data_IF_663917348933
#
_entry.id   IF_663917348933
#
_cell.length_a   1.000
_cell.length_b   1.000
_cell.length_c   1.000
_cell.angle_alpha   90.00
_cell.angle_beta   90.00
_cell.angle_gamma   90.00
#
_symmetry.space_group_name_H-M   'P 1'
#
loop_
_entity.id
_entity.type
_entity.pdbx_description
1 polymer ?
#
# COMPACT_ATOMS: atom_id res chain seq x y z
N UNK A 1 10.41 1.90 65.63
CA UNK A 1 10.45 3.10 64.03
C UNK A 1 10.76 2.36 62.56
N UNK A 2 11.60 0.75 62.51
CA UNK A 2 11.74 0.60 61.52
C UNK A 2 11.01 -0.29 60.43
N UNK A 3 9.87 -1.22 60.88
CA UNK A 3 9.17 -1.57 59.99
C UNK A 3 8.42 -0.81 59.03
N UNK A 4 8.52 0.59 59.06
CA UNK A 4 7.54 1.72 57.81
C UNK A 4 7.97 1.75 56.53
N UNK A 5 9.51 1.66 57.15
CA UNK A 5 9.96 2.21 55.71
C UNK A 5 10.07 0.50 54.50
N UNK A 6 10.09 -0.32 55.18
CA UNK A 6 10.24 -1.37 54.08
C UNK A 6 8.67 -1.94 53.79
N UNK A 7 8.11 -1.28 54.31
CA UNK A 7 6.41 -1.95 53.37
C UNK A 7 6.22 -0.29 52.38
N UNK A 8 6.95 1.21 52.52
CA UNK A 8 7.13 1.72 51.98
C UNK A 8 7.87 1.64 50.53
N UNK A 9 8.89 0.94 50.31
CA UNK A 9 10.04 0.38 49.54
C UNK A 9 9.33 -0.69 48.75
N UNK A 10 8.67 -1.45 49.61
CA UNK A 10 7.87 -2.37 48.54
C UNK A 10 6.77 -2.33 47.69
N UNK A 11 5.80 -1.47 48.33
CA UNK A 11 4.77 -0.42 47.38
C UNK A 11 5.23 0.23 46.23
N UNK A 12 6.32 0.94 46.21
CA UNK A 12 6.78 1.65 45.40
C UNK A 12 7.75 0.90 44.30
N UNK A 13 8.18 -0.18 44.70
CA UNK A 13 8.98 -1.16 43.85
C UNK A 13 7.50 -1.85 42.55
N UNK A 14 6.63 -2.65 43.63
CA UNK A 14 5.24 -2.78 43.04
C UNK A 14 4.64 -1.94 41.70
N UNK A 15 4.44 -0.56 42.02
CA UNK A 15 3.81 0.51 41.37
C UNK A 15 4.80 0.47 40.73
N UNK A 16 6.20 0.93 40.56
CA UNK A 16 7.17 1.15 39.38
C UNK A 16 7.13 0.23 38.58
N UNK A 17 7.08 -1.26 38.81
CA UNK A 17 7.03 -2.18 38.16
C UNK A 17 6.06 -2.58 36.91
N UNK A 18 4.59 -2.66 37.55
CA UNK A 18 3.29 -2.02 37.01
C UNK A 18 3.40 -1.08 35.73
N UNK A 19 4.14 0.07 35.77
CA UNK A 19 3.99 1.24 35.14
C UNK A 19 5.33 0.56 34.77
N UNK A 20 6.02 0.32 34.42
CA UNK A 20 7.08 -0.26 33.52
C UNK A 20 6.66 -1.05 32.87
N UNK A 21 6.07 -2.82 32.92
CA UNK A 21 4.97 -3.55 32.74
C UNK A 21 4.35 -2.65 31.32
N UNK A 22 3.42 -1.64 31.86
CA UNK A 22 2.30 -1.07 30.83
C UNK A 22 2.82 -0.67 30.10
N UNK A 23 3.78 0.17 29.72
CA UNK A 23 4.86 1.19 28.75
C UNK A 23 5.64 0.12 27.83
N UNK A 24 5.85 -1.33 28.79
CA UNK A 24 6.06 -2.16 27.74
C UNK A 24 5.30 -2.92 26.99
N UNK A 25 4.07 -2.99 27.09
CA UNK A 25 3.25 -3.53 26.54
C UNK A 25 3.05 -2.59 25.47
N UNK A 26 2.66 -1.59 26.06
CA UNK A 26 2.33 -0.34 24.85
C UNK A 26 3.59 0.21 23.84
N UNK A 27 4.54 -0.30 24.03
CA UNK A 27 5.83 -0.22 23.16
C UNK A 27 6.04 -1.36 22.44
N UNK A 28 5.55 -2.55 22.68
CA UNK A 28 5.37 -3.81 21.94
C UNK A 28 4.28 -3.69 21.31
N UNK A 29 3.20 -3.01 21.71
CA UNK A 29 1.83 -2.94 20.64
C UNK A 29 2.12 -2.52 19.18
N UNK A 30 3.04 -0.99 19.52
CA UNK A 30 3.53 -0.08 18.49
C UNK A 30 3.99 -0.81 17.54
N UNK A 31 5.19 -1.66 18.24
CA UNK A 31 6.58 -2.15 17.19
C UNK A 31 5.34 -3.41 16.42
N UNK A 32 4.98 -4.00 16.69
CA UNK A 32 3.92 -4.70 16.02
C UNK A 32 3.07 -4.50 14.43
N UNK A 33 3.05 -3.26 14.86
CA UNK A 33 1.91 -2.23 13.64
C UNK A 33 3.11 -1.71 12.84
N UNK A 34 4.30 -1.36 13.04
CA UNK A 34 5.36 -1.15 11.69
C UNK A 34 5.13 -1.82 11.01
N UNK A 35 5.12 -3.42 10.71
CA UNK A 35 5.78 -4.08 9.31
C UNK A 35 4.26 -4.05 8.50
N UNK A 36 3.46 -3.90 9.29
CA UNK A 36 2.37 -3.78 8.24
C UNK A 36 1.83 -2.40 7.37
N UNK A 37 2.22 -1.63 7.81
CA UNK A 37 2.14 -0.28 6.92
C UNK A 37 3.55 -0.79 6.00
N UNK A 38 4.69 -0.86 6.40
CA UNK A 38 6.08 -0.95 5.39
C UNK A 38 5.48 -2.26 4.33
N UNK A 39 5.00 -3.07 4.07
CA UNK A 39 4.40 -3.86 2.87
C UNK A 39 3.61 -3.06 2.15
N UNK A 40 2.59 -2.77 2.65
CA UNK A 40 1.49 -1.87 1.93
C UNK A 40 2.43 -0.65 0.65
N UNK A 41 3.18 -0.17 1.86
CA UNK A 41 4.02 1.22 1.23
C UNK A 41 5.43 0.24 0.42
N UNK A 42 5.69 -0.58 0.50
CA UNK A 42 6.64 -1.26 -0.53
C UNK A 42 5.96 -1.65 -2.40
N UNK A 43 4.33 -1.86 -1.75
CA UNK A 43 3.59 -1.77 -2.84
C UNK A 43 3.67 -0.64 -3.69
N UNK A 44 2.82 0.34 -3.06
CA UNK A 44 2.84 1.66 -3.50
C UNK A 44 3.91 2.08 -4.47
N UNK A 45 5.31 1.84 -3.40
CA UNK A 45 6.44 2.63 -4.10
C UNK A 45 6.73 2.04 -5.69
N UNK A 46 6.28 0.20 -5.98
CA UNK A 46 6.73 -0.12 -6.88
C UNK A 46 5.66 0.05 -7.55
N UNK A 47 4.71 0.16 -7.24
CA UNK A 47 3.52 0.61 -8.22
C UNK A 47 3.81 2.28 -8.91
N UNK A 48 4.46 2.99 -8.01
CA UNK A 48 4.96 4.64 -8.34
C UNK A 48 6.18 4.54 -9.41
N UNK A 49 6.96 4.05 -9.09
CA UNK A 49 8.04 3.65 -9.74
C UNK A 49 7.71 3.22 -11.56
N UNK A 50 6.38 2.02 -11.95
CA UNK A 50 5.81 1.77 -12.55
C UNK A 50 4.91 3.00 -13.79
N UNK A 51 4.69 4.02 -12.51
CA UNK A 51 3.72 4.93 -13.44
C UNK A 51 4.52 6.21 -13.51
N UNK A 52 5.87 6.96 -12.73
CA UNK A 52 7.06 7.26 -13.28
C UNK A 52 7.42 7.19 -14.74
N UNK A 53 7.32 5.72 -14.74
CA UNK A 53 7.72 5.31 -16.43
C UNK A 53 7.04 5.82 -17.51
N UNK A 54 5.25 5.62 -17.34
CA UNK A 54 4.66 5.36 -18.15
C UNK A 54 4.73 6.87 -19.32
N UNK A 55 4.60 7.39 -20.41
CA UNK A 55 4.83 8.24 -21.19
C UNK A 55 3.24 9.01 -21.28
N UNK A 56 1.89 7.99 -21.29
CA UNK A 56 0.77 7.97 -21.50
C UNK A 56 0.60 8.99 -20.55
N UNK A 57 0.97 9.31 -19.16
CA UNK A 57 0.13 10.03 -17.80
C UNK A 57 0.98 11.20 -18.17
N UNK A 58 2.16 11.39 -18.92
CA UNK A 58 2.83 13.38 -19.16
C UNK A 58 1.63 13.52 -20.37
N UNK A 59 1.53 12.90 -21.27
CA UNK A 59 0.65 13.18 -22.91
C UNK A 59 -0.92 14.07 -22.00
N UNK A 60 -1.61 13.02 -20.88
CA UNK A 60 -2.68 13.19 -20.73
C UNK A 60 -2.61 14.02 -19.08
N UNK A 61 -1.74 14.55 -18.75
CA UNK A 61 -1.56 15.80 -18.08
C UNK A 61 -1.96 14.43 -16.59
N UNK A 62 -1.59 13.73 -16.00
CA UNK A 62 -1.73 12.71 -14.62
C UNK A 62 -0.77 12.84 -14.09
N UNK A 63 -0.66 12.89 -12.91
CA UNK A 63 0.06 12.62 -12.24
C UNK A 63 0.38 10.98 -11.45
N UNK A 64 1.61 11.02 -11.51
CA UNK A 64 1.95 9.16 -11.25
C UNK A 64 1.32 9.12 -10.06
N UNK A 65 1.61 9.83 -8.89
CA UNK A 65 1.06 9.81 -7.65
C UNK A 65 -0.67 9.35 -7.83
N UNK A 66 -1.19 10.06 -8.34
CA UNK A 66 -3.00 10.32 -8.40
C UNK A 66 -3.31 8.69 -9.03
N UNK A 67 -2.32 8.13 -10.11
CA UNK A 67 -2.68 6.86 -10.69
C UNK A 67 -2.41 5.60 -9.75
N UNK A 68 -1.06 5.95 -9.29
CA UNK A 68 -0.54 5.01 -8.14
C UNK A 68 -1.97 4.82 -7.17
N UNK A 69 -1.91 5.92 -6.18
CA UNK A 69 -3.36 5.45 -5.47
C UNK A 69 -4.51 4.93 -6.45
N UNK A 70 -4.69 5.27 -7.26
CA UNK A 70 -5.98 4.44 -8.14
C UNK A 70 -5.72 2.97 -8.21
N UNK A 71 -4.41 2.63 -8.68
CA UNK A 71 -3.89 1.43 -9.05
C UNK A 71 -3.70 0.48 -7.60
N UNK A 72 -2.98 1.14 -6.58
CA UNK A 72 -3.71 0.31 -5.29
C UNK A 72 -4.49 0.25 -4.56
N UNK A 73 -5.59 1.42 -5.02
CA UNK A 73 -6.82 1.09 -4.45
C UNK A 73 -7.45 -0.29 -5.21
N UNK A 74 -7.62 -0.18 -6.34
CA UNK A 74 -8.73 -1.20 -7.04
C UNK A 74 -7.59 -2.43 -6.98
N UNK A 75 -6.42 -2.76 -7.22
CA UNK A 75 -5.96 -3.86 -7.23
C UNK A 75 -5.96 -4.32 -6.05
N UNK A 76 -5.94 -3.97 -4.91
CA UNK A 76 -6.10 -4.36 -3.41
C UNK A 76 -7.54 -4.74 -3.45
N UNK A 77 -8.72 -4.76 -4.17
CA UNK A 77 -9.90 -5.06 -3.61
C UNK A 77 -9.65 -6.73 -3.99
N UNK A 78 -9.21 -6.94 -4.82
CA UNK A 78 -9.47 -8.41 -5.30
C UNK A 78 -8.00 -9.15 -4.65
N UNK A 79 -7.16 -8.44 -4.00
CA UNK A 79 -5.67 -9.33 -2.80
C UNK A 79 -6.80 -10.62 -2.14
N UNK A 80 -6.12 -10.86 -1.91
CA UNK A 80 -6.60 -12.24 -0.59
C UNK A 80 -6.42 -11.51 0.85
N UNK A 81 -7.20 -11.80 2.41
CA UNK A 81 -7.36 -10.89 3.34
C UNK A 81 -8.44 -10.61 3.42
N UNK A 82 -8.91 -9.88 4.36
CA UNK A 82 -10.55 -9.51 4.45
C UNK A 82 -10.22 -8.52 5.01
N UNK A 83 -9.29 -7.68 6.04
CA UNK A 83 -8.64 -6.59 6.37
C UNK A 83 -7.04 -6.05 5.97
N UNK A 84 -7.12 -4.84 6.23
CA UNK A 84 -6.01 -3.79 5.81
C UNK A 84 -4.40 -5.27 6.63
N UNK A 85 -4.97 -5.36 7.90
CA UNK A 85 -3.67 -6.14 8.52
C UNK A 85 -3.73 -7.62 8.71
N UNK A 86 -4.54 -8.25 7.68
CA UNK A 86 -4.55 -9.65 7.57
C UNK A 86 -3.29 -10.41 6.97
N UNK A 87 -2.73 -11.25 7.87
CA UNK A 87 -1.39 -11.68 6.95
C UNK A 87 -1.31 -12.18 5.78
N UNK A 88 -2.37 -12.09 5.19
CA UNK A 88 -2.51 -12.91 3.74
C UNK A 88 -2.92 -11.62 2.99
N UNK A 89 -2.96 -10.49 3.28
CA UNK A 89 -3.10 -8.94 2.60
C UNK A 89 -1.81 -8.53 2.55
N UNK A 90 -0.95 -8.77 3.61
CA UNK A 90 0.65 -7.82 3.95
C UNK A 90 1.10 -9.13 3.08
N UNK A 91 1.29 -10.36 2.74
CA UNK A 91 2.03 -11.19 2.52
C UNK A 91 1.67 -11.11 0.77
N UNK A 92 0.61 -10.48 0.42
CA UNK A 92 0.47 -10.32 -1.12
C UNK A 92 0.77 -8.88 -1.26
N UNK A 93 0.30 -8.10 -0.76
CA UNK A 93 1.57 -6.88 -0.94
C UNK A 93 3.05 -7.14 -1.34
N UNK A 94 3.52 -7.63 -0.42
CA UNK A 94 5.42 -8.28 -0.89
C UNK A 94 5.23 -8.90 -1.68
N UNK A 95 4.56 -9.87 -2.28
CA UNK A 95 4.52 -10.29 -3.45
C UNK A 95 4.13 -9.86 -4.93
N UNK A 96 3.50 -8.54 -4.83
CA UNK A 96 2.82 -8.13 -5.82
C UNK A 96 4.03 -6.90 -6.23
N UNK A 97 4.79 -6.34 -4.81
CA UNK A 97 5.40 -5.69 -4.86
C UNK A 97 7.30 -6.19 -5.45
N UNK A 98 7.35 -7.67 -5.25
CA UNK A 98 8.27 -8.18 -6.04
C UNK A 98 8.19 -8.56 -7.21
N UNK A 99 6.89 -8.44 -7.55
CA UNK A 99 6.95 -9.37 -9.14
C UNK A 99 6.72 -7.78 -10.26
N UNK A 100 6.37 -6.72 -9.44
CA UNK A 100 6.52 -5.47 -10.18
C UNK A 100 7.77 -5.01 -10.66
N UNK A 101 8.66 -5.14 -9.48
CA UNK A 101 10.15 -4.92 -9.33
C UNK A 101 11.09 -6.58 -9.99
N UNK A 102 10.52 -7.04 -10.72
CA UNK A 102 11.26 -8.42 -10.52
C UNK A 102 12.58 -8.30 -11.55
N UNK A 103 11.97 -7.25 -12.75
CA UNK A 103 13.63 -6.34 -14.13
C UNK A 103 14.66 -6.07 -12.88
N UNK A 104 13.93 -5.37 -11.58
CA UNK A 104 15.18 -4.92 -11.02
C UNK A 104 16.24 -6.25 -10.31
N UNK A 105 15.96 -7.43 -10.27
CA UNK A 105 16.23 -7.83 -9.70
C UNK A 105 17.73 -8.82 -10.08
N UNK A 106 18.56 -8.85 -9.08
CA UNK A 106 20.06 -9.67 -9.62
C UNK A 106 19.92 -10.71 -10.48
N UNK A 107 18.88 -11.91 -10.10
CA UNK A 107 18.60 -13.02 -11.10
C UNK A 107 17.11 -13.20 -10.81
N UNK A 108 16.96 -12.21 -12.39
CA UNK A 108 15.31 -12.45 -12.71
C UNK A 108 14.15 -13.44 -13.04
N UNK A 109 15.63 -14.47 -12.92
CA UNK A 109 14.79 -16.20 -13.02
C UNK A 109 14.68 -16.74 -12.10
N UNK A 110 15.66 -16.34 -11.20
CA UNK A 110 15.47 -17.34 -10.05
C UNK A 110 14.02 -16.51 -9.19
N UNK A 111 14.21 -15.24 -9.09
CA UNK A 111 13.08 -14.36 -8.35
C UNK A 111 11.55 -14.42 -9.24
N UNK A 112 11.57 -14.92 -10.46
CA UNK A 112 10.23 -15.94 -11.31
C UNK A 112 10.16 -16.95 -10.96
N UNK A 113 11.11 -17.63 -10.41
CA UNK A 113 10.71 -19.12 -9.82
C UNK A 113 10.32 -18.87 -8.29
N UNK A 114 10.98 -18.21 -7.40
CA UNK A 114 10.17 -17.43 -6.22
C UNK A 114 9.20 -16.93 -5.78
N UNK A 115 9.09 -16.01 -6.91
CA UNK A 115 7.12 -15.98 -7.15
C UNK A 115 6.55 -16.43 -7.06
N UNK A 116 6.40 -17.83 -8.31
CA UNK A 116 5.74 -18.85 -8.52
C UNK A 116 5.16 -19.56 -7.08
N UNK A 117 6.25 -19.96 -6.28
CA UNK A 117 6.25 -20.17 -4.94
C UNK A 117 5.58 -19.23 -3.97
N UNK A 118 6.00 -18.04 -3.89
CA UNK A 118 5.54 -16.86 -3.14
C UNK A 118 3.61 -16.96 -2.97
N UNK A 119 3.05 -17.02 -4.71
CA UNK A 119 1.83 -16.96 -4.87
C UNK A 119 1.44 -18.37 -5.15
N UNK A 120 2.22 -19.55 -4.99
CA UNK A 120 1.54 -20.94 -4.59
C UNK A 120 1.34 -21.67 -6.07
N UNK A 121 1.35 -20.85 -6.97
CA UNK A 121 1.90 -21.54 -8.26
C UNK A 121 1.81 -20.56 -9.82
N UNK A 122 2.48 -20.68 -10.75
CA UNK A 122 2.56 -20.13 -12.29
C UNK A 122 1.35 -19.44 -12.51
N UNK A 123 0.02 -19.76 -12.34
CA UNK A 123 -1.19 -19.67 -12.49
C UNK A 123 -1.47 -18.35 -11.57
N UNK A 124 -1.30 -18.41 -10.73
CA UNK A 124 -2.02 -17.77 -9.29
C UNK A 124 -1.08 -16.58 -9.59
N UNK A 125 0.72 -16.87 -9.97
CA UNK A 125 1.14 -15.50 -10.34
C UNK A 125 0.57 -15.01 -11.92
N UNK A 126 0.00 -15.82 -12.68
CA UNK A 126 -0.48 -14.69 -13.85
C UNK A 126 -1.85 -13.90 -13.08
N UNK A 127 -2.82 -14.80 -12.32
CA UNK A 127 -3.84 -13.88 -12.20
C UNK A 127 -3.87 -12.60 -11.09
N UNK A 128 -2.26 -12.45 -10.52
CA UNK A 128 -2.10 -11.86 -9.72
C UNK A 128 -1.44 -10.38 -10.87
N UNK A 129 -0.54 -10.59 -12.04
CA UNK A 129 -0.51 -10.18 -12.62
C UNK A 129 -1.78 -9.37 -13.39
N UNK A 130 -2.43 -10.42 -13.99
CA UNK A 130 -3.99 -10.24 -14.33
C UNK A 130 -4.48 -9.05 -13.56
N UNK A 131 -4.90 -9.10 -12.40
CA UNK A 131 -5.46 -8.29 -11.16
C UNK A 131 -4.51 -6.75 -11.28
N UNK A 132 -3.44 -6.27 -11.48
CA UNK A 132 -2.54 -5.50 -10.92
C UNK A 132 -2.99 -5.08 -12.83
N UNK A 133 -2.89 -5.27 -14.06
CA UNK A 133 -2.90 -4.72 -15.46
C UNK A 133 -4.39 -4.04 -15.77
N UNK A 134 -5.58 -5.09 -15.06
CA UNK A 134 -6.84 -4.84 -15.10
C UNK A 134 -6.99 -3.73 -14.22
N UNK A 135 -6.60 -3.86 -12.63
CA UNK A 135 -6.67 -2.01 -12.51
C UNK A 135 -6.19 -1.33 -12.72
N UNK A 136 -4.94 -1.35 -13.52
CA UNK A 136 -4.05 0.02 -14.67
C UNK A 136 -5.19 0.40 -15.64
N UNK A 137 -6.09 -0.41 -16.40
CA UNK A 137 -6.76 0.03 -17.75
C UNK A 137 -7.87 0.11 -16.97
N UNK A 138 -8.71 -0.25 -15.74
CA UNK A 138 -9.48 0.69 -14.85
C UNK A 138 -9.45 1.86 -15.01
N UNK A 139 -7.75 2.16 -14.19
CA UNK A 139 -7.85 3.40 -13.57
C UNK A 139 -7.33 4.74 -14.49
N UNK A 140 -6.53 4.08 -16.09
CA UNK A 140 -6.74 5.00 -16.94
C UNK A 140 -8.53 5.54 -17.67
N UNK A 141 -9.16 4.09 -17.98
CA UNK A 141 -10.18 4.51 -18.16
C UNK A 141 -11.50 5.61 -17.38
N UNK A 142 -11.23 5.79 -15.64
CA UNK A 142 -11.78 6.72 -15.26
C UNK A 142 -10.75 8.19 -15.52
N UNK A 143 -9.69 7.78 -15.53
CA UNK A 143 -9.00 9.29 -15.68
C UNK A 143 -9.15 10.21 -16.67
N UNK A 144 -9.46 9.11 -18.07
CA UNK A 144 -9.63 10.23 -19.30
C UNK A 144 -11.14 10.35 -19.41
N UNK A 145 -12.31 9.34 -18.88
CA UNK A 145 -13.10 10.05 -18.65
C UNK A 145 -13.81 11.53 -17.88
N UNK A 146 -12.85 11.73 -16.81
CA UNK A 146 -13.26 12.82 -16.11
C UNK A 146 -12.09 13.55 -16.98
N UNK A 147 -11.09 14.07 -17.06
CA UNK A 147 -10.51 14.73 -18.17
C UNK A 147 -11.80 15.05 -19.20
N UNK A 148 -11.88 14.32 -20.30
CA UNK A 148 -13.08 14.46 -21.02
C UNK A 148 -14.43 15.78 -20.67
N UNK A 149 -15.03 15.04 -19.71
CA UNK A 149 -15.98 15.78 -18.79
C UNK A 149 -15.68 16.94 -18.67
N UNK A 150 -14.59 16.89 -17.59
CA UNK A 150 -14.06 18.44 -17.70
C UNK A 150 -13.79 19.69 -19.17
N UNK A 151 -12.88 18.88 -19.97
CA UNK A 151 -13.41 20.01 -20.95
C UNK A 151 -14.62 20.17 -21.56
N UNK A 152 -15.29 19.59 -21.97
CA UNK A 152 -17.19 19.82 -22.31
C UNK A 152 -17.36 20.61 -21.16
N UNK A 153 -17.22 20.53 -19.68
CA UNK A 153 -17.86 21.91 -18.31
C UNK A 153 -17.48 23.05 -19.29
N UNK A 154 -15.83 22.90 -19.05
CA UNK A 154 -14.90 24.13 -19.49
C UNK A 154 -15.08 24.79 -20.53
N UNK A 155 -15.24 24.34 -21.86
CA UNK A 155 -15.85 24.72 -23.27
C UNK A 155 -17.55 25.21 -23.43
N UNK A 156 -18.28 24.54 -22.29
CA UNK A 156 -19.90 25.38 -21.82
C UNK A 156 -19.48 26.52 -21.56
N UNK A 157 -18.88 27.01 -20.69
CA UNK A 157 -18.76 27.84 -19.58
C UNK A 157 -18.11 29.13 -20.97
N UNK A 158 -17.26 28.47 -21.63
CA UNK A 158 -16.96 29.48 -22.26
C UNK A 158 -17.77 29.87 -23.52
N UNK A 159 -18.54 29.49 -23.57
CA UNK A 159 -19.69 29.64 -24.80
C UNK A 159 -20.51 30.55 -24.12
N UNK A 160 -21.08 30.54 -23.56
CA UNK A 160 -22.02 31.26 -22.21
C UNK A 160 -21.38 32.66 -21.88
N UNK A 161 -20.03 32.77 -22.03
CA UNK A 161 -19.50 34.05 -21.77
C UNK A 161 -19.50 35.27 -22.96
N UNK A 162 -19.33 34.20 -24.13
CA UNK A 162 -19.44 35.28 -25.71
C UNK A 162 -20.49 35.92 -25.76
N UNK A 163 -21.87 34.79 -25.21
CA UNK A 163 -23.28 35.41 -25.78
C UNK A 163 -23.77 36.59 -24.50
N UNK A 164 -22.38 37.52 -24.07
CA UNK A 164 -23.02 38.33 -23.00
C UNK A 164 -22.28 39.87 -23.28
#
# INVERSE_FOLDING_TARGET
MSANRYAYNALTKIIQNGILMKKLLLVSLVALLLPACADRNQYEQAILEQMQKEQDLKDYKITPEYMTKCVLESSTQNMPGIFALDPKRLMAYRNYAKMLTLEKSADPKKTLEELRTDFGSARELAEAHSNYTESLVECYSVVISKSEESAKEESAKAAEKVDK
#
